data_IF_087144122406
#
_entry.id   IF_087144122406
#
_cell.length_a   1.000
_cell.length_b   1.000
_cell.length_c   1.000
_cell.angle_alpha   90.00
_cell.angle_beta   90.00
_cell.angle_gamma   90.00
#
_symmetry.space_group_name_H-M   'P 1'
#
loop_
_entity.id
_entity.type
_entity.pdbx_description
1 polymer ?
#
# COMPACT_ATOMS: atom_id res chain seq x y z
N UNK A 1 69.89 29.04 -27.18
CA UNK A 1 68.40 29.49 -26.70
C UNK A 1 67.40 29.01 -26.33
N UNK A 2 67.58 27.78 -25.54
CA UNK A 2 66.75 27.71 -23.77
C UNK A 2 65.34 28.65 -23.62
N UNK A 3 64.46 28.15 -23.26
CA UNK A 3 63.43 28.04 -22.53
C UNK A 3 62.35 27.02 -23.04
N UNK A 4 61.94 25.72 -22.02
CA UNK A 4 61.63 25.44 -20.81
C UNK A 4 60.28 26.53 -20.31
N UNK A 5 59.32 25.19 -20.63
CA UNK A 5 58.02 25.43 -20.16
C UNK A 5 57.96 23.92 -19.30
N UNK A 6 57.53 24.52 -17.85
CA UNK A 6 57.89 23.55 -16.72
C UNK A 6 56.06 22.50 -16.98
N UNK A 7 55.68 21.11 -16.97
CA UNK A 7 54.85 20.63 -16.24
C UNK A 7 54.31 20.94 -15.28
N UNK A 8 53.40 21.29 -14.79
CA UNK A 8 52.60 20.58 -13.27
C UNK A 8 52.01 19.82 -13.26
N UNK A 9 52.34 18.71 -12.34
CA UNK A 9 51.54 17.46 -11.76
C UNK A 9 50.10 17.49 -10.84
N UNK A 10 49.52 17.58 -11.97
CA UNK A 10 48.06 17.46 -11.29
C UNK A 10 47.62 15.98 -10.24
N UNK A 11 47.40 16.53 -8.70
CA UNK A 11 46.83 15.78 -7.90
C UNK A 11 45.60 14.81 -8.21
N UNK A 12 45.70 13.67 -7.63
CA UNK A 12 44.64 12.73 -7.85
C UNK A 12 43.34 13.22 -7.03
N UNK A 13 42.62 13.34 -7.40
CA UNK A 13 40.99 14.10 -7.12
C UNK A 13 40.88 12.47 -6.28
N UNK A 14 40.46 12.33 -5.30
CA UNK A 14 39.77 11.04 -4.41
C UNK A 14 38.39 11.32 -4.53
N UNK A 15 38.21 10.38 -5.66
CA UNK A 15 36.09 10.47 -5.89
C UNK A 15 35.92 9.25 -4.87
N UNK A 16 34.99 10.16 -4.05
CA UNK A 16 34.45 9.37 -2.77
C UNK A 16 33.08 8.54 -3.60
N UNK A 17 33.49 7.48 -3.27
CA UNK A 17 32.42 6.07 -3.96
C UNK A 17 31.42 6.59 -3.05
N UNK A 18 30.17 7.44 -3.80
CA UNK A 18 28.96 6.96 -4.14
C UNK A 18 28.43 5.22 -3.33
N UNK A 19 27.97 5.32 -2.63
CA UNK A 19 27.43 4.06 -1.73
C UNK A 19 26.47 4.25 -3.06
N UNK A 20 26.52 3.04 -4.19
CA UNK A 20 25.43 2.60 -4.95
C UNK A 20 24.22 1.70 -4.02
N UNK A 21 23.58 2.61 -3.74
CA UNK A 21 22.28 1.72 -2.86
C UNK A 21 21.65 0.70 -3.98
N UNK A 22 21.79 -0.19 -3.44
CA UNK A 22 21.69 -1.89 -4.35
C UNK A 22 19.90 -1.36 -4.67
N UNK A 23 19.48 -1.49 -5.71
CA UNK A 23 18.41 -1.25 -6.29
C UNK A 23 17.18 -2.62 -6.05
N UNK A 24 17.73 -3.21 -4.54
CA UNK A 24 17.60 -4.21 -4.21
C UNK A 24 15.97 -4.44 -4.34
N UNK A 25 15.24 -5.46 -4.89
CA UNK A 25 14.41 -5.92 -4.69
C UNK A 25 13.66 -6.49 -3.41
N UNK A 26 12.27 -6.52 -2.98
CA UNK A 26 12.03 -6.54 -1.66
C UNK A 26 12.93 -8.29 -1.02
N UNK A 27 12.85 -8.51 -0.07
CA UNK A 27 13.64 -10.07 0.43
C UNK A 27 12.67 -10.71 1.10
N UNK A 28 12.82 -11.74 0.46
CA UNK A 28 11.74 -12.90 1.53
C UNK A 28 11.93 -12.97 3.26
N UNK A 29 10.55 -12.94 3.78
CA UNK A 29 10.77 -12.79 5.07
C UNK A 29 10.59 -14.11 5.49
N UNK A 30 11.20 -13.95 6.99
CA UNK A 30 9.96 -15.35 8.19
C UNK A 30 8.74 -15.48 7.54
N UNK A 31 8.11 -16.68 7.19
CA UNK A 31 7.28 -17.70 7.65
C UNK A 31 6.27 -17.29 8.49
N UNK A 32 5.06 -17.23 8.84
CA UNK A 32 4.09 -17.44 10.02
C UNK A 32 3.07 -18.41 9.82
N UNK A 33 3.19 -19.48 9.56
CA UNK A 33 2.40 -20.85 9.26
C UNK A 33 2.96 -21.05 7.85
N UNK A 34 2.03 -22.36 7.88
CA UNK A 34 2.06 -23.53 6.66
C UNK A 34 1.84 -23.55 5.67
N UNK A 35 1.34 -22.09 5.10
CA UNK A 35 0.81 -21.74 3.75
C UNK A 35 1.99 -20.63 3.02
N UNK A 36 2.55 -19.59 3.85
CA UNK A 36 3.40 -18.82 3.72
C UNK A 36 5.06 -19.45 3.72
N UNK A 37 4.96 -20.20 4.81
CA UNK A 37 6.31 -21.62 5.11
C UNK A 37 6.30 -22.17 3.38
N UNK A 38 5.25 -23.22 2.75
CA UNK A 38 5.07 -23.21 1.70
C UNK A 38 5.71 -22.33 0.56
N UNK A 39 4.78 -21.22 0.48
CA UNK A 39 5.19 -20.43 -0.40
C UNK A 39 6.93 -19.65 -0.49
N UNK A 40 7.61 -19.56 0.47
CA UNK A 40 8.89 -19.28 0.88
C UNK A 40 9.51 -20.25 0.23
N UNK A 41 9.67 -21.72 0.37
CA UNK A 41 10.05 -22.28 0.19
C UNK A 41 9.81 -22.68 -1.53
N UNK A 42 9.03 -23.13 -1.77
CA UNK A 42 8.50 -22.73 -3.44
C UNK A 42 9.41 -21.34 -3.72
N UNK A 43 9.18 -20.18 -3.69
CA UNK A 43 10.15 -19.38 -3.76
C UNK A 43 11.82 -19.48 -4.13
N UNK A 44 11.89 -19.66 -2.85
CA UNK A 44 13.64 -20.15 -2.96
C UNK A 44 14.21 -21.40 -3.17
N UNK A 45 13.52 -22.03 -3.64
CA UNK A 45 14.01 -23.64 -4.18
C UNK A 45 13.68 -23.93 -5.45
N UNK A 46 13.14 -22.70 -6.15
CA UNK A 46 12.22 -23.01 -7.66
C UNK A 46 11.85 -24.00 -7.82
N UNK A 47 10.94 -24.25 -6.77
CA UNK A 47 9.61 -25.65 -6.87
C UNK A 47 8.04 -25.86 -6.56
N UNK A 48 7.57 -26.15 -7.09
CA UNK A 48 5.74 -26.37 -6.54
C UNK A 48 5.76 -26.38 -4.82
N UNK A 49 4.96 -25.49 -4.44
CA UNK A 49 4.49 -25.19 -3.09
C UNK A 49 3.81 -26.19 -2.36
N UNK A 50 4.28 -27.13 -1.77
CA UNK A 50 3.88 -28.31 -1.16
C UNK A 50 3.42 -27.85 0.73
N UNK A 51 2.06 -28.17 0.46
CA UNK A 51 0.87 -28.17 2.14
C UNK A 51 0.37 -29.08 1.73
N UNK A 52 0.15 -29.03 3.38
CA UNK A 52 -1.03 -30.44 3.51
C UNK A 52 -2.26 -30.33 2.92
N UNK A 53 -3.16 -31.32 2.31
CA UNK A 53 -4.78 -31.38 2.11
C UNK A 53 -5.42 -30.64 3.03
N UNK A 54 -6.08 -29.54 2.20
CA UNK A 54 -7.43 -29.01 3.44
C UNK A 54 -6.44 -27.87 4.05
N UNK A 55 -5.64 -27.43 3.85
CA UNK A 55 -4.38 -26.34 4.78
C UNK A 55 -5.34 -24.96 4.48
N UNK A 56 -5.18 -24.62 3.23
CA UNK A 56 -6.26 -23.29 2.46
C UNK A 56 -7.38 -22.80 3.65
N UNK A 57 -8.12 -24.29 2.96
CA UNK A 57 -9.44 -24.43 3.72
C UNK A 57 -9.61 -24.49 5.25
N UNK A 58 -8.75 -24.87 6.13
CA UNK A 58 -8.32 -24.83 7.60
C UNK A 58 -8.14 -23.47 8.59
N UNK A 59 -7.42 -22.55 7.03
CA UNK A 59 -6.91 -21.17 7.66
C UNK A 59 -7.67 -20.48 8.12
N UNK A 60 -7.46 -19.47 8.64
CA UNK A 60 -7.77 -18.15 9.11
C UNK A 60 -7.76 -16.86 8.19
N UNK A 61 -8.82 -16.61 7.44
CA UNK A 61 -8.98 -15.96 6.07
C UNK A 61 -8.52 -14.20 6.79
N UNK A 62 -8.18 -14.11 7.73
CA UNK A 62 -7.76 -12.63 8.63
C UNK A 62 -5.88 -12.86 9.16
N UNK A 63 -5.82 -14.43 9.21
CA UNK A 63 -4.84 -14.51 10.09
C UNK A 63 -3.40 -14.02 9.45
N UNK A 64 -2.12 -14.16 10.05
CA UNK A 64 -0.73 -13.95 9.73
C UNK A 64 -0.16 -15.27 8.54
N UNK A 65 -0.59 -16.20 8.71
CA UNK A 65 -0.65 -17.37 7.57
C UNK A 65 -0.54 -17.14 6.06
N UNK A 66 -2.10 -17.14 6.29
CA UNK A 66 -2.92 -16.41 4.97
C UNK A 66 -2.88 -15.32 3.82
N UNK A 67 -2.52 -14.56 4.96
CA UNK A 67 -1.90 -13.00 4.49
C UNK A 67 -0.88 -12.53 4.34
N UNK A 68 -0.10 -13.42 4.73
CA UNK A 68 1.39 -13.54 4.27
C UNK A 68 1.87 -13.83 3.10
N UNK A 69 1.19 -14.91 2.83
CA UNK A 69 1.14 -15.78 1.29
C UNK A 69 0.35 -15.28 0.49
N UNK A 70 -0.71 -15.10 0.69
CA UNK A 70 -1.06 -14.23 -0.44
C UNK A 70 -0.28 -12.79 -0.71
N UNK A 71 -0.05 -12.04 0.09
CA UNK A 71 1.07 -11.25 -0.18
C UNK A 71 2.23 -11.47 -1.00
N UNK A 72 3.34 -12.18 -0.42
CA UNK A 72 3.76 -13.03 -1.12
C UNK A 72 3.50 -13.31 -2.73
N UNK A 73 2.71 -13.94 -2.98
CA UNK A 73 2.27 -14.54 -4.28
C UNK A 73 1.87 -13.03 -5.15
N UNK A 74 1.47 -12.10 -4.62
CA UNK A 74 0.98 -10.67 -5.31
C UNK A 74 2.05 -10.16 -5.73
N UNK A 75 3.19 -9.88 -4.78
CA UNK A 75 4.44 -9.27 -5.20
C UNK A 75 5.36 -9.86 -6.37
N UNK A 76 5.08 -11.07 -6.87
CA UNK A 76 5.80 -11.56 -8.36
C UNK A 76 5.54 -10.82 -9.62
N UNK A 77 3.72 -10.08 -9.26
CA UNK A 77 3.47 -9.18 -10.12
C UNK A 77 3.59 -7.36 -10.40
N UNK A 78 4.60 -7.31 -9.38
CA UNK A 78 5.31 -6.44 -9.14
C UNK A 78 6.76 -6.38 -9.30
N UNK A 79 7.33 -5.93 -7.99
CA UNK A 79 9.01 -5.89 -8.01
C UNK A 79 9.72 -7.11 -7.83
N UNK A 80 8.83 -8.49 -7.75
CA UNK A 80 9.21 -9.93 -6.94
C UNK A 80 10.28 -9.62 -6.10
N UNK A 81 10.92 -10.82 -5.98
CA UNK A 81 12.12 -10.76 -4.79
C UNK A 81 13.19 -11.03 -4.82
N UNK A 82 14.26 -10.87 -3.81
CA UNK A 82 16.19 -10.91 -4.54
C UNK A 82 15.83 -12.13 -4.29
N UNK A 83 16.64 -12.56 -5.59
CA UNK A 83 16.94 -14.02 -5.77
C UNK A 83 15.90 -14.92 -6.42
N UNK A 84 14.46 -14.47 -6.65
CA UNK A 84 13.53 -14.96 -6.95
C UNK A 84 13.40 -15.04 -8.58
N UNK A 85 13.24 -16.13 -9.04
CA UNK A 85 13.06 -15.95 -10.79
C UNK A 85 11.83 -15.57 -10.89
N UNK A 86 11.80 -14.05 -12.09
CA UNK A 86 10.86 -13.42 -12.41
C UNK A 86 9.78 -14.28 -13.63
N UNK A 87 10.05 -15.43 -13.83
CA UNK A 87 9.06 -16.69 -14.31
C UNK A 87 8.10 -16.66 -13.63
N UNK A 88 8.44 -16.61 -12.28
CA UNK A 88 7.60 -17.61 -10.86
C UNK A 88 6.70 -16.46 -11.00
N UNK A 89 6.19 -15.81 -11.38
CA UNK A 89 4.95 -14.90 -11.40
C UNK A 89 3.53 -15.57 -12.61
N UNK A 90 4.45 -16.50 -13.44
CA UNK A 90 3.36 -17.74 -14.06
C UNK A 90 3.43 -18.93 -13.46
N UNK A 91 4.06 -19.40 -12.63
CA UNK A 91 4.10 -20.67 -12.35
C UNK A 91 2.89 -21.29 -11.42
N UNK A 92 2.50 -22.35 -12.63
CA UNK A 92 1.01 -22.71 -12.38
C UNK A 92 0.52 -23.13 -11.18
N UNK A 93 1.78 -23.80 -10.59
CA UNK A 93 1.29 -23.83 -8.86
C UNK A 93 1.29 -23.25 -7.85
N UNK A 94 1.86 -22.12 -7.95
CA UNK A 94 1.75 -20.89 -7.19
C UNK A 94 -0.01 -20.32 -7.70
N UNK A 95 0.19 -20.36 -9.02
CA UNK A 95 -0.87 -19.63 -9.29
C UNK A 95 -1.95 -20.55 -8.65
N UNK A 96 -2.18 -21.86 -8.93
CA UNK A 96 -3.47 -22.68 -7.91
C UNK A 96 -3.55 -22.40 -6.59
N UNK A 97 -2.63 -22.29 -5.81
CA UNK A 97 -2.57 -21.69 -4.15
C UNK A 97 -2.93 -20.66 -4.31
N UNK A 98 -2.81 -19.60 -5.20
CA UNK A 98 -3.13 -17.76 -5.01
C UNK A 98 -4.72 -17.94 -5.10
N UNK A 99 -5.04 -18.21 -6.30
CA UNK A 99 -6.43 -18.92 -6.35
C UNK A 99 -8.19 -19.57 -5.05
N UNK A 100 -6.49 -20.27 -4.36
CA UNK A 100 -7.51 -21.21 -3.09
C UNK A 100 -7.46 -20.05 -2.36
N UNK A 101 -6.57 -19.58 -2.12
CA UNK A 101 -5.92 -18.30 -0.43
C UNK A 101 -7.08 -17.22 -1.01
N UNK A 102 -7.45 -16.74 -2.13
CA UNK A 102 -8.13 -15.67 -2.91
C UNK A 102 -9.13 -15.83 -2.55
N UNK A 103 -9.72 -16.84 -3.49
CA UNK A 103 -10.87 -17.50 -2.94
C UNK A 103 -11.53 -17.53 -1.61
N UNK A 104 -10.86 -18.15 -0.53
CA UNK A 104 -11.15 -17.55 1.01
C UNK A 104 -11.06 -16.96 1.28
N UNK A 105 -10.49 -15.83 0.83
CA UNK A 105 -10.21 -14.24 1.49
C UNK A 105 -11.79 -13.78 0.64
N UNK A 106 -12.15 -13.76 -0.12
CA UNK A 106 -13.25 -13.28 -0.73
C UNK A 106 -14.09 -13.87 -0.57
N UNK A 107 -14.76 -15.12 0.24
CA UNK A 107 -15.58 -15.47 0.55
C UNK A 107 -15.96 -14.85 2.57
N UNK A 108 -14.73 -14.77 2.85
CA UNK A 108 -14.50 -14.08 4.23
C UNK A 108 -15.09 -12.52 3.76
N UNK A 109 -14.60 -11.98 3.30
CA UNK A 109 -14.71 -10.69 2.91
C UNK A 109 -16.79 -10.71 2.38
N UNK A 110 -17.06 -12.00 1.59
CA UNK A 110 -18.76 -11.60 1.30
C UNK A 110 -19.50 -11.94 3.00
N UNK A 111 -19.07 -12.71 3.48
CA UNK A 111 -19.71 -13.12 5.00
C UNK A 111 -19.40 -11.71 5.44
N UNK A 112 -18.57 -11.10 5.95
CA UNK A 112 -18.55 -9.76 6.68
C UNK A 112 -19.74 -9.19 6.23
N UNK A 113 -19.56 -8.99 4.88
CA UNK A 113 -20.34 -7.61 4.27
C UNK A 113 -21.93 -8.26 2.91
N UNK A 114 -22.12 -9.18 4.42
CA UNK A 114 -23.52 -9.79 3.54
C UNK A 114 -24.63 -8.86 3.64
N UNK A 115 -24.60 -7.67 4.27
CA UNK A 115 -25.33 -6.95 4.26
C UNK A 115 -24.98 -5.34 4.20
N UNK A 116 -23.64 -5.37 3.41
CA UNK A 116 -23.56 -4.20 2.75
C UNK A 116 -23.70 -3.40 1.46
N UNK A 117 -23.77 -2.01 1.90
CA UNK A 117 -24.17 -1.30 0.35
C UNK A 117 -24.08 -2.01 -0.91
N UNK A 118 -25.45 -1.83 -1.43
CA UNK A 118 -25.60 -2.41 -2.95
C UNK A 118 -25.48 -1.04 -4.41
N UNK A 119 -25.56 -0.33 -3.46
CA UNK A 119 -25.71 1.19 -4.66
C UNK A 119 -24.68 1.85 -4.13
N UNK A 120 -23.66 3.25 -5.47
CA UNK A 120 -22.81 3.63 -5.14
C UNK A 120 -23.27 4.79 -4.03
N UNK A 121 -24.44 5.65 -4.05
CA UNK A 121 -25.09 6.22 -3.13
C UNK A 121 -24.99 5.79 -1.90
N UNK A 122 -25.73 4.67 -1.35
CA UNK A 122 -25.15 4.08 0.08
C UNK A 122 -24.37 3.98 0.28
N UNK A 123 -23.10 3.47 -0.49
CA UNK A 123 -21.74 3.28 0.08
C UNK A 123 -20.69 4.68 -0.04
N UNK A 124 -20.73 5.74 -0.82
CA UNK A 124 -20.42 6.97 -0.66
C UNK A 124 -20.88 7.41 0.49
N UNK A 125 -22.41 7.73 0.46
CA UNK A 125 -23.20 8.79 1.18
C UNK A 125 -22.29 8.85 3.29
N UNK A 126 -22.15 7.57 3.51
CA UNK A 126 -20.93 7.50 4.87
C UNK A 126 -19.75 8.48 4.72
N UNK A 127 -19.09 8.12 3.95
CA UNK A 127 -17.43 9.20 3.84
C UNK A 127 -17.98 10.53 3.40
N UNK A 128 -19.04 10.98 2.71
CA UNK A 128 -18.66 12.48 2.69
C UNK A 128 -19.61 13.28 3.98
N UNK A 129 -19.68 12.82 4.50
CA UNK A 129 -19.99 13.31 6.18
C UNK A 129 -19.01 12.74 7.52
N UNK A 130 -18.06 14.10 7.97
CA UNK A 130 -17.18 13.96 8.42
C UNK A 130 -17.63 14.12 9.88
N UNK A 131 -17.62 13.17 10.72
CA UNK A 131 -18.24 13.08 12.08
C UNK A 131 -17.69 14.17 12.77
N UNK A 132 -17.98 14.92 13.33
CA UNK A 132 -17.37 16.08 14.26
C UNK A 132 -16.52 15.45 15.49
N UNK A 133 -16.94 14.31 16.09
CA UNK A 133 -16.21 13.85 17.09
C UNK A 133 -15.13 12.43 16.75
N UNK A 134 -14.99 12.03 15.60
CA UNK A 134 -14.49 10.81 14.69
C UNK A 134 -12.80 11.03 15.41
N UNK A 135 -12.81 9.79 16.51
CA UNK A 135 -11.57 9.48 17.42
C UNK A 135 -10.64 8.30 16.34
N UNK A 136 -11.24 8.94 14.79
CA UNK A 136 -9.68 8.03 14.15
C UNK A 136 -8.12 8.02 14.32
N UNK A 137 -7.68 7.32 13.74
CA UNK A 137 -6.62 7.81 13.73
C UNK A 137 -5.43 8.83 13.10
N UNK A 138 -5.77 9.42 12.35
CA UNK A 138 -5.41 10.66 11.70
C UNK A 138 -6.47 11.87 12.62
N UNK A 139 -7.14 11.91 13.15
CA UNK A 139 -7.48 12.81 14.21
C UNK A 139 -6.43 12.55 15.40
N UNK A 140 -6.24 11.20 15.97
CA UNK A 140 -4.92 11.07 17.10
C UNK A 140 -4.03 11.40 16.70
N UNK A 141 -3.12 11.55 15.56
CA UNK A 141 -1.97 11.82 14.68
C UNK A 141 -2.18 13.10 15.13
N UNK A 142 -3.06 14.03 14.58
CA UNK A 142 -3.39 15.31 14.11
C UNK A 142 -2.96 16.42 15.66
N UNK A 143 -3.59 15.34 16.59
CA UNK A 143 -4.17 16.19 18.08
C UNK A 143 -2.93 15.84 19.16
N UNK A 144 -3.10 14.48 19.22
CA UNK A 144 -1.83 13.81 20.41
C UNK A 144 -0.86 12.71 20.05
N UNK A 145 -0.88 12.42 18.77
CA UNK A 145 0.67 12.02 17.80
C UNK A 145 1.68 12.32 18.17
N UNK A 146 2.54 11.11 18.73
CA UNK A 146 4.00 11.16 19.17
C UNK A 146 5.10 10.93 17.96
N UNK A 147 5.88 11.29 17.92
CA UNK A 147 6.91 11.01 16.44
C UNK A 147 7.10 9.41 16.29
N UNK A 148 7.30 8.59 17.09
CA UNK A 148 7.22 7.51 17.15
C UNK A 148 6.32 6.95 16.23
N UNK A 149 4.77 7.49 16.62
CA UNK A 149 3.64 6.94 16.21
C UNK A 149 3.48 7.24 14.40
N UNK A 150 4.16 8.72 14.47
CA UNK A 150 4.36 8.85 12.96
C UNK A 150 5.47 8.30 11.98
N UNK A 151 6.58 7.92 13.04
CA UNK A 151 7.15 6.90 11.90
C UNK A 151 6.77 5.74 11.85
N UNK A 152 6.26 4.75 12.61
CA UNK A 152 5.44 3.37 13.08
C UNK A 152 4.11 3.65 11.73
N UNK A 153 3.94 4.45 11.73
CA UNK A 153 2.78 4.47 10.64
C UNK A 153 3.01 4.78 9.41
N UNK A 154 4.35 5.44 9.17
CA UNK A 154 4.57 6.00 8.22
C UNK A 154 5.66 4.21 7.40
N UNK A 155 6.21 3.66 8.65
CA UNK A 155 6.69 2.41 7.85
C UNK A 155 5.90 1.03 7.80
N UNK A 156 4.27 1.20 8.43
CA UNK A 156 3.15 0.30 8.65
C UNK A 156 2.45 0.73 6.55
N UNK A 157 2.49 2.02 6.34
CA UNK A 157 2.18 2.60 5.11
C UNK A 157 2.99 2.50 3.80
N UNK A 158 4.30 2.06 4.27
CA UNK A 158 5.62 2.01 3.03
C UNK A 158 5.34 0.95 1.95
N UNK A 159 4.74 -0.06 2.63
CA UNK A 159 4.13 -1.48 1.58
C UNK A 159 3.39 -1.08 0.28
N UNK A 160 2.43 0.06 0.70
CA UNK A 160 1.68 0.59 -0.71
C UNK A 160 2.25 1.36 -1.12
N UNK A 161 2.58 2.44 -0.36
CA UNK A 161 3.21 4.13 -0.85
C UNK A 161 4.33 3.48 -1.57
N UNK A 162 5.31 3.10 -1.50
CA UNK A 162 6.39 3.08 -2.48
C UNK A 162 6.38 2.25 -3.86
N UNK A 163 4.76 1.95 -3.99
CA UNK A 163 4.46 1.45 -5.13
C UNK A 163 3.06 2.21 -5.69
N UNK A 164 2.64 2.87 -4.75
CA UNK A 164 1.47 3.75 -4.97
C UNK A 164 1.61 4.70 -6.78
N UNK A 165 0.79 4.37 -8.10
CA UNK A 165 -0.42 4.06 -7.81
C UNK A 165 -0.47 1.93 -8.27
N UNK A 166 0.67 1.34 -8.38
CA UNK A 166 0.23 0.16 -9.39
C UNK A 166 -0.44 -0.62 -9.58
N UNK A 167 -0.90 -0.88 -8.27
CA UNK A 167 -2.29 -1.90 -8.15
C UNK A 167 -3.34 -1.75 -8.90
N UNK A 168 -3.67 0.33 -8.88
CA UNK A 168 -4.89 0.53 -10.01
C UNK A 168 -4.65 0.43 -10.97
N UNK A 169 -3.53 0.46 -11.78
CA UNK A 169 -2.95 0.69 -13.08
C UNK A 169 -3.66 -0.16 -13.83
N UNK A 170 -3.58 -1.70 -13.21
CA UNK A 170 -4.51 -2.85 -13.79
C UNK A 170 -5.66 -2.66 -14.52
N UNK A 171 -7.04 -1.84 -13.69
CA UNK A 171 -7.62 -1.56 -14.35
C UNK A 171 -8.13 -0.68 -15.78
N UNK A 172 -7.25 0.23 -15.93
CA UNK A 172 -6.61 0.88 -17.12
C UNK A 172 -7.06 0.16 -18.61
N UNK A 173 -6.44 -0.92 -18.70
CA UNK A 173 -6.65 -2.08 -19.72
C UNK A 173 -8.09 -2.56 -19.53
N UNK A 174 -8.91 -2.80 -18.83
CA UNK A 174 -10.21 -2.99 -18.61
C UNK A 174 -11.13 -2.21 -18.80
N UNK A 175 -10.83 -0.92 -18.63
CA UNK A 175 -11.94 0.32 -18.98
C UNK A 175 -12.03 0.55 -20.58
N UNK A 176 -13.17 1.16 -20.60
CA UNK A 176 -13.10 1.88 -22.22
C UNK A 176 -13.67 3.25 -21.66
N UNK A 177 -14.44 4.29 -22.96
CA UNK A 177 -14.68 5.36 -22.92
C UNK A 177 -13.80 6.59 -21.89
N UNK A 178 -15.42 7.26 -21.58
CA UNK A 178 -15.07 7.86 -20.14
C UNK A 178 -14.40 7.60 -19.52
N UNK A 179 -14.38 6.03 -18.85
CA UNK A 179 -14.21 6.29 -17.16
C UNK A 179 -12.59 5.31 -17.65
N UNK A 180 -12.29 5.08 -18.68
CA UNK A 180 -10.77 4.80 -19.00
C UNK A 180 -9.73 6.67 -18.84
N UNK A 181 -10.34 6.59 -19.66
CA UNK A 181 -9.61 8.26 -20.10
C UNK A 181 -9.60 8.86 -18.73
N UNK A 182 -10.76 8.77 -17.80
CA UNK A 182 -10.58 9.88 -16.40
C UNK A 182 -9.54 9.40 -15.41
N UNK A 183 -9.89 7.73 -15.25
CA UNK A 183 -8.90 6.81 -15.14
C UNK A 183 -7.81 7.32 -14.90
N UNK A 184 -7.38 7.11 -16.59
CA UNK A 184 -5.75 7.35 -16.54
C UNK A 184 -5.17 8.58 -16.75
N UNK A 185 -5.68 9.87 -16.49
CA UNK A 185 -5.63 11.19 -16.36
C UNK A 185 -5.14 10.99 -15.02
N UNK A 186 -5.88 10.49 -14.18
CA UNK A 186 -5.82 10.47 -12.42
C UNK A 186 -4.22 10.11 -12.50
N UNK A 187 -4.02 8.63 -12.65
CA UNK A 187 -3.02 7.90 -13.08
C UNK A 187 -1.55 8.32 -13.14
N UNK A 188 -1.64 9.51 -14.54
CA UNK A 188 -1.11 10.44 -14.75
C UNK A 188 0.09 11.31 -13.55
N UNK A 189 -0.84 11.39 -13.12
CA UNK A 189 -1.23 12.73 -12.31
C UNK A 189 -0.20 11.91 -10.86
N UNK A 190 -0.71 10.53 -10.36
CA UNK A 190 -0.38 9.71 -9.27
C UNK A 190 1.86 9.90 -10.12
N UNK A 191 1.47 9.52 -10.87
CA UNK A 191 3.24 8.84 -11.44
C UNK A 191 4.09 10.31 -12.06
N UNK A 192 3.64 11.40 -11.42
CA UNK A 192 4.20 12.69 -11.02
C UNK A 192 4.07 13.49 -12.42
N UNK A 193 3.25 13.44 -13.30
CA UNK A 193 3.06 13.97 -14.71
C UNK A 193 3.90 14.26 -15.62
N UNK A 194 4.70 12.65 -15.57
CA UNK A 194 6.21 12.89 -16.37
C UNK A 194 7.33 13.42 -15.51
N UNK A 195 7.25 13.56 -14.71
CA UNK A 195 8.61 14.11 -13.74
C UNK A 195 8.63 13.16 -12.47
N UNK A 196 9.61 12.34 -12.91
CA UNK A 196 10.16 11.26 -11.83
C UNK A 196 10.34 11.83 -10.49
N UNK A 197 10.88 12.79 -10.46
CA UNK A 197 10.96 13.17 -9.03
C UNK A 197 9.72 13.34 -8.16
N UNK A 198 8.94 13.61 -8.67
CA UNK A 198 7.79 13.81 -8.44
C UNK A 198 6.47 12.66 -8.13
N UNK A 199 6.66 11.31 -8.53
CA UNK A 199 6.33 9.84 -8.47
C UNK A 199 5.71 10.05 -7.45
N UNK A 200 4.45 9.57 -6.66
CA UNK A 200 3.79 9.77 -5.65
C UNK A 200 4.97 8.77 -4.68
N UNK A 201 5.30 7.99 -4.67
CA UNK A 201 6.10 6.67 -4.29
C UNK A 201 7.30 7.26 -4.28
N UNK A 202 8.14 8.07 -4.67
CA UNK A 202 9.28 8.99 -4.58
C UNK A 202 9.03 10.02 -3.50
N UNK A 203 8.21 10.52 -3.49
CA UNK A 203 7.99 11.49 -2.55
C UNK A 203 6.98 11.18 -1.47
N UNK A 204 6.46 9.91 -0.96
CA UNK A 204 6.93 8.55 0.08
C UNK A 204 8.20 8.52 0.61
N UNK A 205 9.10 8.24 0.22
CA UNK A 205 10.22 7.78 0.32
C UNK A 205 11.05 8.31 0.37
N UNK A 206 10.98 10.42 0.51
CA UNK A 206 11.51 11.16 0.91
C UNK A 206 10.91 11.34 2.57
N UNK A 207 9.54 11.71 2.49
CA UNK A 207 9.34 11.35 3.52
C UNK A 207 9.54 10.27 4.85
N UNK A 208 9.82 9.25 4.67
CA UNK A 208 10.48 8.26 5.43
C UNK A 208 11.49 8.88 5.50
N UNK A 209 12.80 8.90 4.51
CA UNK A 209 13.92 9.62 5.32
C UNK A 209 14.03 10.82 6.33
N UNK A 210 13.01 12.04 5.98
CA UNK A 210 12.88 12.69 6.59
C UNK A 210 12.49 12.37 8.20
N UNK A 211 11.68 11.16 7.84
CA UNK A 211 10.92 10.57 9.56
C UNK A 211 12.64 9.44 10.13
N UNK A 212 13.38 9.37 9.48
CA UNK A 212 14.76 8.60 9.67
C UNK A 212 14.33 7.01 9.72
N UNK A 213 13.73 6.95 8.69
CA UNK A 213 13.79 5.94 8.48
C UNK A 213 13.82 4.85 7.13
N UNK A 214 14.08 3.73 6.70
CA UNK A 214 14.76 3.06 5.20
C UNK A 214 14.26 2.77 4.08
N UNK A 215 14.07 3.82 3.29
CA UNK A 215 12.93 3.57 2.00
C UNK A 215 13.40 2.70 0.96
N UNK A 216 14.01 1.28 1.33
CA UNK A 216 13.87 0.29 0.64
C UNK A 216 12.35 -0.14 0.46
N UNK A 217 12.28 -0.44 -1.06
CA UNK A 217 10.77 -1.13 -1.24
C UNK A 217 10.94 -2.53 -0.31
N UNK A 218 9.59 -2.61 0.63
CA UNK A 218 9.69 -4.13 1.12
C UNK A 218 10.44 -4.18 2.50
N UNK A 219 10.95 -3.23 2.68
CA UNK A 219 12.18 -3.09 3.95
C UNK A 219 11.24 -3.46 5.26
N UNK A 220 10.31 -3.19 4.97
CA UNK A 220 8.81 -3.67 6.68
C UNK A 220 8.16 -4.62 6.34
N UNK A 221 8.33 -5.08 5.49
CA UNK A 221 7.43 -6.68 5.42
C UNK A 221 7.24 -7.43 6.56
N UNK A 222 8.18 -7.98 7.17
CA UNK A 222 8.40 -8.69 7.95
C UNK A 222 7.79 -8.11 9.45
N UNK A 223 7.89 -6.91 9.78
CA UNK A 223 7.26 -6.14 10.61
C UNK A 223 5.27 -5.88 10.58
N UNK A 224 5.25 -6.34 9.28
CA UNK A 224 3.86 -5.86 8.99
C UNK A 224 2.87 -6.79 9.06
N UNK A 225 1.95 -6.35 9.74
CA UNK A 225 0.60 -7.51 10.94
C UNK A 225 -0.22 -7.63 10.13
N UNK A 226 -0.97 -8.87 9.99
CA UNK A 226 -1.92 -9.36 8.87
C UNK A 226 -3.23 -8.48 8.44
N UNK A 227 -3.66 -7.58 9.54
CA UNK A 227 -4.28 -6.40 9.09
C UNK A 227 -4.02 -5.58 8.34
N UNK A 228 -2.57 -5.26 8.04
CA UNK A 228 -1.79 -4.57 7.06
C UNK A 228 -2.02 -5.24 5.47
N UNK A 229 -1.80 -6.49 6.11
CA UNK A 229 -1.59 -7.16 4.83
C UNK A 229 -2.91 -7.62 3.96
N UNK A 230 -3.47 -7.29 4.86
CA UNK A 230 -5.00 -7.65 3.89
C UNK A 230 -5.54 -6.14 3.22
N UNK A 231 -4.78 -5.34 3.63
CA UNK A 231 -5.40 -3.52 2.97
C UNK A 231 -5.02 -4.25 1.29
N UNK A 232 -3.26 -4.31 1.61
CA UNK A 232 -2.27 -4.79 0.06
C UNK A 232 -3.34 -5.63 -0.63
N UNK A 233 -3.44 -6.46 0.21
CA UNK A 233 -4.18 -7.89 -0.66
C UNK A 233 -5.36 -7.73 -1.49
N UNK A 234 -6.07 -6.64 -1.06
CA UNK A 234 -7.43 -6.31 -1.60
C UNK A 234 -7.22 -5.63 -2.93
N UNK A 235 -6.40 -4.78 -2.62
CA UNK A 235 -5.50 -3.62 -4.45
C UNK A 235 -5.33 -5.14 -4.88
N UNK A 236 -4.38 -5.85 -4.64
CA UNK A 236 -3.79 -6.55 -5.89
C UNK A 236 -5.13 -7.82 -6.17
N UNK A 237 -5.86 -8.70 -5.12
CA UNK A 237 -7.22 -9.43 -6.07
C UNK A 237 -8.38 -8.70 -6.30
N UNK A 238 -8.19 -7.45 -6.23
CA UNK A 238 -9.31 -6.64 -7.19
C UNK A 238 -8.30 -6.27 -8.64
N UNK A 239 -7.45 -5.87 -8.24
CA UNK A 239 -6.22 -5.43 -9.49
C UNK A 239 -6.22 -6.69 -10.36
N UNK A 240 -5.79 -7.58 -9.94
CA UNK A 240 -5.10 -9.28 -11.41
C UNK A 240 -6.90 -9.21 -12.03
N UNK A 241 -7.68 -9.47 -11.34
CA UNK A 241 -8.70 -10.27 -11.77
C UNK A 241 -9.56 -8.91 -12.75
N UNK A 242 -10.14 -9.39 -14.22
CA UNK A 242 -10.66 -8.82 -15.01
C UNK A 242 -11.79 -8.57 -14.31
N UNK A 243 -12.80 -9.50 -13.81
CA UNK A 243 -13.86 -9.95 -13.59
C UNK A 243 -14.12 -8.67 -12.50
N UNK A 244 -12.79 -8.15 -11.45
CA UNK A 244 -13.43 -7.28 -10.42
C UNK A 244 -12.78 -5.45 -10.94
N UNK A 245 -12.98 -5.66 -11.87
CA UNK A 245 -12.79 -3.82 -12.05
C UNK A 245 -14.01 -2.87 -12.00
N UNK A 246 -15.41 -3.30 -11.39
CA UNK A 246 -16.31 -2.48 -10.38
C UNK A 246 -15.60 -2.46 -8.82
N UNK A 247 -15.19 -3.54 -8.01
CA UNK A 247 -14.36 -3.63 -6.76
C UNK A 247 -13.24 -2.73 -7.09
N UNK A 248 -12.50 -2.89 -7.85
CA UNK A 248 -11.28 -2.15 -7.82
C UNK A 248 -11.42 -0.46 -8.20
N UNK A 249 -12.45 0.08 -9.17
CA UNK A 249 -13.29 1.54 -9.09
C UNK A 249 -13.78 1.67 -7.68
N UNK A 250 -14.30 0.88 -7.02
CA UNK A 250 -15.13 1.11 -6.18
C UNK A 250 -14.24 1.72 -4.61
N UNK A 251 -12.82 0.70 -4.78
CA UNK A 251 -11.90 0.69 -4.00
C UNK A 251 -10.94 1.79 -3.82
N UNK A 252 -10.66 2.41 -5.47
CA UNK A 252 -9.88 3.35 -6.13
C UNK A 252 -11.08 4.54 -5.27
N UNK A 253 -11.70 4.65 -5.96
CA UNK A 253 -13.19 6.07 -5.58
C UNK A 253 -13.04 6.17 -3.72
N UNK A 254 -13.23 4.68 -3.29
CA UNK A 254 -13.31 5.14 -1.40
C UNK A 254 -12.04 5.45 -1.07
N UNK A 255 -10.63 5.42 -1.61
CA UNK A 255 -9.55 6.36 -1.23
C UNK A 255 -9.77 7.55 -1.42
N UNK A 256 -9.44 8.01 -3.03
CA UNK A 256 -9.76 9.39 -3.34
C UNK A 256 -10.74 10.41 -2.39
N UNK A 257 -12.00 9.80 -2.24
CA UNK A 257 -13.25 10.44 -1.21
C UNK A 257 -12.56 10.65 0.24
N UNK A 258 -11.51 9.96 0.56
CA UNK A 258 -11.06 10.16 2.30
C UNK A 258 -9.67 10.68 2.31
N UNK A 259 -9.24 11.07 0.96
CA UNK A 259 -7.60 10.93 1.18
C UNK A 259 -7.59 12.38 2.12
N UNK A 260 -8.39 13.53 0.82
CA UNK A 260 -7.58 14.90 0.98
C UNK A 260 -8.03 15.56 2.57
N UNK A 261 -9.23 15.02 3.26
CA UNK A 261 -9.13 14.94 4.76
C UNK A 261 -8.54 14.69 5.62
N UNK A 262 -7.99 13.57 5.21
CA UNK A 262 -6.85 12.50 6.17
C UNK A 262 -5.34 12.74 5.71
N UNK A 263 -5.03 13.45 4.61
CA UNK A 263 -3.64 13.66 4.53
C UNK A 263 -3.79 15.15 4.91
N UNK A 264 -4.17 16.11 4.85
CA UNK A 264 -4.92 17.63 5.67
C UNK A 264 -4.55 17.66 7.42
N UNK A 265 -4.88 16.24 8.12
CA UNK A 265 -4.69 16.04 9.31
C UNK A 265 -3.43 15.53 9.40
N UNK A 266 -2.55 14.60 8.57
CA UNK A 266 -1.13 14.11 8.41
C UNK A 266 -0.18 15.13 8.02
N UNK A 267 -0.56 16.25 7.42
CA UNK A 267 0.15 16.88 7.29
C UNK A 267 0.57 17.93 8.70
N UNK A 268 -0.49 18.04 8.88
CA UNK A 268 -0.72 19.00 10.44
C UNK A 268 -0.04 18.45 11.48
N UNK A 269 -0.17 16.61 11.67
CA UNK A 269 0.64 16.21 12.24
C UNK A 269 2.34 15.92 12.13
N UNK A 270 2.75 16.05 11.08
CA UNK A 270 4.24 15.87 10.62
C UNK A 270 4.73 17.22 11.05
N UNK A 271 4.25 18.03 10.67
CA UNK A 271 4.48 19.84 10.93
C UNK A 271 4.44 20.04 12.57
N UNK A 272 3.56 19.53 14.06
CA UNK A 272 3.53 19.65 14.78
C UNK A 272 4.85 18.64 15.92
N UNK A 273 4.83 17.68 15.06
CA UNK A 273 6.30 16.81 15.70
C UNK A 273 7.71 16.95 14.96
N UNK A 274 7.65 17.84 14.11
CA UNK A 274 8.82 18.46 13.63
C UNK A 274 9.76 17.28 12.51
N UNK A 275 8.43 16.60 12.03
CA UNK A 275 8.69 15.42 11.04
C UNK A 275 9.67 15.68 9.17
N UNK A 276 9.35 17.27 9.18
CA UNK A 276 10.66 17.28 8.38
C UNK A 276 9.56 17.57 6.92
N UNK A 277 10.59 18.24 5.93
CA UNK A 277 9.19 19.20 4.98
C UNK A 277 8.86 18.08 4.22
N UNK A 278 9.92 17.45 3.67
CA UNK A 278 9.24 15.84 2.68
C UNK A 278 8.24 15.72 3.07
N UNK A 279 8.65 15.22 4.61
CA UNK A 279 7.30 14.46 5.59
C UNK A 279 5.71 15.15 5.42
N UNK A 280 5.79 16.87 5.38
CA UNK A 280 4.41 17.15 5.16
C UNK A 280 4.13 17.10 3.98
N UNK A 281 5.17 17.60 2.92
CA UNK A 281 5.31 17.55 1.44
C UNK A 281 4.55 16.67 0.77
N UNK A 282 4.86 15.88 1.44
CA UNK A 282 3.80 14.45 0.60
C UNK A 282 2.53 14.08 0.72
N UNK A 283 1.78 14.81 1.93
CA UNK A 283 0.50 14.63 2.78
C UNK A 283 0.25 15.96 1.78
N UNK A 284 0.51 17.15 1.68
CA UNK A 284 -0.15 18.18 1.23
C UNK A 284 -0.07 18.27 0.05
N UNK A 285 0.59 17.06 -1.24
CA UNK A 285 0.26 17.03 -2.43
C UNK A 285 -1.33 16.41 -2.34
N UNK A 286 -1.13 15.78 -1.73
CA UNK A 286 -2.23 14.37 -1.52
C UNK A 286 -4.00 15.50 -1.11
N UNK A 287 -3.78 16.61 -0.55
CA UNK A 287 -4.56 17.45 -0.27
C UNK A 287 -5.03 18.47 -1.05
N UNK A 288 -3.87 18.60 -2.23
CA UNK A 288 -4.30 19.39 -3.17
C UNK A 288 -4.76 18.56 -4.59
N UNK A 289 -4.25 17.48 -4.82
CA UNK A 289 -4.44 16.76 -5.99
C UNK A 289 -5.96 16.20 -5.60
N UNK A 290 -6.14 15.21 -4.60
CA UNK A 290 -7.20 14.19 -4.52
C UNK A 290 -8.43 15.33 -4.38
N UNK A 291 -8.14 16.41 -3.68
CA UNK A 291 -9.69 17.50 -3.99
C UNK A 291 -10.19 17.55 -5.29
N UNK A 292 -9.40 17.40 -6.14
CA UNK A 292 -9.75 17.13 -7.64
C UNK A 292 -9.81 15.62 -8.25
N UNK A 293 -9.14 14.96 -8.18
CA UNK A 293 -9.09 13.54 -8.25
C UNK A 293 -10.56 12.98 -7.68
N UNK A 294 -10.83 13.21 -6.62
CA UNK A 294 -12.40 13.15 -5.87
C UNK A 294 -13.99 13.07 -6.91
N UNK A 295 -13.24 14.50 -7.29
CA UNK A 295 -14.70 14.69 -7.91
C UNK A 295 -14.41 14.00 -9.34
N UNK A 296 -12.90 13.71 -10.02
CA UNK A 296 -13.06 12.93 -11.44
C UNK A 296 -13.23 11.62 -11.46
N UNK A 297 -13.19 10.93 -10.05
CA UNK A 297 -13.60 9.68 -9.74
C UNK A 297 -14.90 9.31 -9.69
N UNK A 298 -15.66 10.05 -9.22
CA UNK A 298 -17.09 10.01 -8.89
C UNK A 298 -17.92 10.42 -10.30
N UNK A 299 -17.44 11.41 -10.60
CA UNK A 299 -18.39 11.89 -12.09
C UNK A 299 -17.70 11.21 -13.12
N UNK A 300 -16.17 10.93 -13.51
CA UNK A 300 -15.84 10.74 -14.91
C UNK A 300 -15.91 9.09 -14.80
N UNK A 301 -15.40 8.90 -13.62
CA UNK A 301 -14.93 7.35 -13.71
C UNK A 301 -16.18 6.40 -13.24
N UNK A 302 -16.65 6.90 -12.50
CA UNK A 302 -17.74 5.69 -11.35
C UNK A 302 -18.56 5.73 -12.83
N UNK A 303 -19.47 7.13 -13.08
CA UNK A 303 -20.17 7.63 -14.30
C UNK A 303 -20.05 7.36 -15.54
N UNK A 304 -18.92 7.42 -15.65
CA UNK A 304 -18.23 6.74 -16.82
C UNK A 304 -18.47 5.49 -17.49
N UNK A 305 -18.12 4.46 -16.29
CA UNK A 305 -18.51 2.89 -15.87
C UNK A 305 -19.78 2.53 -15.78
N UNK A 306 -20.79 3.29 -15.11
CA UNK A 306 -22.16 2.95 -14.70
C UNK A 306 -22.91 3.36 -16.70
N UNK A 307 -22.68 4.59 -16.90
CA UNK A 307 -23.37 4.92 -18.22
C UNK A 307 -23.22 3.41 -19.61
N UNK A 308 -21.82 2.96 -19.13
CA UNK A 308 -21.56 1.43 -20.41
C UNK A 308 -21.84 0.43 -19.99
N UNK A 309 -21.67 0.21 -18.46
CA UNK A 309 -21.89 -1.15 -17.79
C UNK A 309 -22.77 -0.95 -16.48
N UNK A 310 -23.93 -0.89 -16.53
CA UNK A 310 -24.70 -0.61 -15.14
C UNK A 310 -25.13 -1.32 -14.22
N UNK A 311 -24.99 -2.59 -14.81
CA UNK A 311 -24.67 -4.26 -13.83
C UNK A 311 -23.27 -4.07 -12.23
N UNK A 312 -22.48 -3.32 -13.17
CA UNK A 312 -21.29 -2.87 -12.15
C UNK A 312 -21.89 -2.45 -10.74
N UNK A 313 -22.70 -1.95 -10.30
CA UNK A 313 -23.07 -0.86 -9.73
C UNK A 313 -22.74 -1.74 -8.17
N UNK A 314 -23.13 -2.49 -8.30
CA UNK A 314 -23.16 -3.59 -6.95
C UNK A 314 -21.80 -3.91 -6.51
N UNK A 315 -20.89 -4.01 -7.38
CA UNK A 315 -19.44 -4.31 -7.35
C UNK A 315 -18.59 -3.18 -7.04
N UNK A 316 -19.04 -1.66 -7.24
CA UNK A 316 -18.58 -0.41 -7.01
C UNK A 316 -18.64 -0.38 -5.64
N UNK A 317 -20.00 -0.84 -4.96
CA UNK A 317 -20.35 -0.82 -4.14
C UNK A 317 -19.83 -1.40 -2.47
N UNK A 318 -19.57 -2.50 -3.30
CA UNK A 318 -18.95 -3.80 -2.37
C UNK A 318 -16.88 -3.41 -2.19
N UNK A 319 -16.87 -2.84 -3.46
CA UNK A 319 -15.65 -2.27 -3.68
C UNK A 319 -14.88 -1.37 -2.35
N UNK A 320 -16.14 -0.20 -2.32
CA UNK A 320 -15.74 0.50 -1.29
C UNK A 320 -16.09 0.13 -0.25
N UNK A 321 -16.95 -0.54 0.39
CA UNK A 321 -17.15 -0.65 1.72
C UNK A 321 -15.95 -2.35 2.23
N UNK A 322 -15.44 -2.86 1.18
CA UNK A 322 -14.14 -4.42 1.85
C UNK A 322 -13.54 -2.80 1.82
N UNK A 323 -12.92 -2.08 1.69
CA UNK A 323 -11.86 -1.04 1.45
C UNK A 323 -12.21 -0.63 3.31
N UNK A 324 -13.49 0.09 3.60
CA UNK A 324 -13.31 0.25 4.76
C UNK A 324 -13.69 -0.36 5.88
N UNK A 325 -13.91 -1.54 5.21
CA UNK A 325 -13.99 -2.68 6.69
C UNK A 325 -12.70 -2.94 6.78
N UNK A 326 -11.41 -2.92 5.74
CA UNK A 326 -10.19 -3.76 6.15
C UNK A 326 -9.18 -1.95 6.96
N UNK A 327 -9.26 -0.82 6.13
CA UNK A 327 -9.19 0.40 7.15
C UNK A 327 -9.62 0.14 8.60
N UNK A 328 -10.48 0.08 9.14
CA UNK A 328 -11.09 0.01 10.20
C UNK A 328 -10.68 -0.78 10.78
N UNK A 329 -10.66 -2.20 10.37
CA UNK A 329 -9.49 -3.18 11.34
C UNK A 329 -8.14 -2.94 11.17
N UNK A 330 -7.30 -2.00 10.78
CA UNK A 330 -6.04 -1.89 10.55
C UNK A 330 -5.97 -0.64 11.45
N UNK A 331 -7.36 0.17 11.56
CA UNK A 331 -7.28 1.23 12.15
C UNK A 331 -7.19 0.91 13.68
N UNK A 332 -8.06 0.07 14.09
CA UNK A 332 -8.59 -0.77 15.34
C UNK A 332 -7.42 -1.41 15.87
N UNK A 333 -6.86 -2.07 15.01
CA UNK A 333 -5.29 -2.88 15.44
C UNK A 333 -4.32 -1.74 15.77
N UNK A 334 -3.89 -0.61 15.10
CA UNK A 334 -3.16 0.34 15.63
C UNK A 334 -3.26 1.01 17.02
N UNK A 335 -4.60 1.63 16.93
CA UNK A 335 -5.50 2.51 17.58
C UNK A 335 -5.28 1.31 19.14
N UNK A 336 -5.16 -0.02 19.03
CA UNK A 336 -5.21 -0.39 20.39
C UNK A 336 -4.04 -0.65 20.79
N UNK A 337 -2.85 -0.89 19.86
CA UNK A 337 -1.62 -1.08 19.80
C UNK A 337 -1.00 0.46 20.63
N UNK A 338 -1.56 1.36 20.70
CA UNK A 338 -0.91 2.87 20.32
C UNK A 338 -1.59 3.10 21.86
N UNK A 339 -2.35 2.59 22.00
CA UNK A 339 -3.63 3.15 23.33
C UNK A 339 -2.85 2.48 25.32
N UNK A 340 -2.05 1.51 24.32
CA UNK A 340 -1.29 0.78 25.53
C UNK A 340 0.19 1.07 25.62
N UNK A 341 0.66 1.85 24.84
CA UNK A 341 1.90 2.07 24.66
C UNK A 341 2.63 1.01 24.02
N UNK A 342 2.19 0.52 23.05
CA UNK A 342 2.89 -1.08 22.29
C UNK A 342 3.27 -0.45 21.11
N UNK A 343 3.55 -0.86 19.83
CA UNK A 343 4.15 -0.67 18.41
C UNK A 343 2.84 -1.96 18.14
N UNK A 344 2.26 -1.60 17.16
CA UNK A 344 1.50 -2.00 16.33
C UNK A 344 2.36 -2.93 15.04
N UNK A 345 3.46 -2.57 14.76
CA UNK A 345 4.04 -3.62 13.91
C UNK A 345 4.49 -5.39 14.79
N UNK A 346 4.64 -6.05 14.37
CA UNK A 346 5.05 -7.44 15.07
C UNK A 346 6.35 -7.32 15.43
N UNK A 347 7.11 -6.61 14.90
CA UNK A 347 8.61 -6.20 15.53
C UNK A 347 8.92 -4.43 15.92
N UNK A 348 8.62 -3.86 16.69
CA UNK A 348 9.15 -2.86 17.18
C UNK A 348 10.27 -1.97 16.21
N UNK A 349 10.02 -1.05 15.77
CA UNK A 349 11.17 -0.26 15.26
C UNK A 349 12.12 0.00 16.41
N UNK A 350 13.92 -0.07 15.78
CA UNK A 350 14.40 0.49 16.41
C UNK A 350 14.69 1.74 17.42
N UNK A 351 15.07 1.75 18.53
CA UNK A 351 14.99 3.35 18.92
C UNK A 351 13.53 4.14 19.59
N UNK A 352 12.76 2.47 20.20
CA UNK A 352 11.40 2.63 20.65
C UNK A 352 12.23 2.18 21.82
N UNK A 353 12.55 3.85 23.08
CA UNK A 353 12.72 3.41 24.28
C UNK A 353 11.28 2.99 24.74
N UNK A 354 11.49 1.79 25.74
CA UNK A 354 10.53 1.68 26.66
C UNK A 354 10.12 2.55 27.50
N UNK A 355 8.85 2.00 28.09
CA UNK A 355 8.15 2.96 28.92
C UNK A 355 9.28 3.22 30.26
N UNK A 356 9.40 3.95 30.91
CA UNK A 356 10.18 4.28 31.66
C UNK A 356 9.28 3.83 33.01
N UNK A 357 10.47 2.56 33.10
CA UNK A 357 9.78 2.19 34.76
C UNK A 357 9.72 2.90 35.72
N UNK A 358 8.77 3.75 36.19
CA UNK A 358 8.76 4.52 37.58
C UNK A 358 9.21 4.04 38.34
#
# INVERSE_FOLDING_TARGET
MTASLTSTPSTPSTRATKATASTGDARLVEPRGTLSAAVTEALRANAAPAHRPGAVLSADPWGEDLQLALHLLYELHYRGFDGVDDDREWDPELLRLRLDLESRFLHALGTELSDAPRTVEEAFAPLLVEPLDSGGLSHHLEREGELWQLREYAALRSLYHLKEADPHVWVIPRLRGRAKAAMAAIEYDEFGAGRPDRIHARLYADLMVDLGLDPAYGRYLDQAPAPLLATLNLMSLFGLHRSHRGLLVGHFACVEVTSSPGSRRLAKAMRRCGAGRAAAHFYDEHVEADAVHEQVVRHEVIGGLLADEPSLEADIAFGCAATVLLEDRLAEHIGAAWAEGRSALRTPLPGRAGPRAE
#
